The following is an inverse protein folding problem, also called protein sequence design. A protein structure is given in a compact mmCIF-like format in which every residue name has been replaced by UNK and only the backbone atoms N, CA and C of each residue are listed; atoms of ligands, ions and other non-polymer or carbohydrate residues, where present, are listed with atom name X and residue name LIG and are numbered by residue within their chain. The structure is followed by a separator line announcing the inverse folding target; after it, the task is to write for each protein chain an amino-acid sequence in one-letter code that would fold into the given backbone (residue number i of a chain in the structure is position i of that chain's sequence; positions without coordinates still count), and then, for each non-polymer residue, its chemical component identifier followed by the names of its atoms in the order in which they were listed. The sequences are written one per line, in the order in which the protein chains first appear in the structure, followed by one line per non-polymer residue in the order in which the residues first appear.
data_IF_493822046843
#
_entry.id   IF_493822046843
#
_cell.length_a   1.000
_cell.length_b   1.000
_cell.length_c   1.000
_cell.angle_alpha   90.00
_cell.angle_beta   90.00
_cell.angle_gamma   90.00
#
_symmetry.space_group_name_H-M   'P 1'
#
loop_
_entity.id
_entity.type
_entity.pdbx_description
1 polymer ?
#
# COMPACT_ATOMS: atom_id res chain seq x y z
N UNK A 1 6.40 -17.12 9.11
CA UNK A 1 7.76 -15.97 9.56
C UNK A 1 7.26 -14.94 10.77
N UNK A 2 8.30 -14.43 11.12
CA UNK A 2 7.38 -13.12 11.84
C UNK A 2 7.16 -11.64 10.86
N UNK A 3 6.07 -11.44 11.57
CA UNK A 3 6.04 -9.84 10.57
C UNK A 3 7.60 -8.81 11.37
N UNK A 4 7.68 -7.92 10.33
CA UNK A 4 8.47 -6.73 10.76
C UNK A 4 8.29 -5.38 10.58
N UNK A 5 8.06 -4.38 11.02
CA UNK A 5 8.30 -3.05 10.74
C UNK A 5 9.54 -2.42 10.17
N UNK A 6 9.56 -1.92 8.83
CA UNK A 6 10.80 -1.25 8.68
C UNK A 6 10.59 0.56 8.49
N UNK A 7 11.13 1.34 8.51
CA UNK A 7 11.18 3.19 8.07
C UNK A 7 12.30 3.54 8.09
N UNK A 8 12.01 4.85 7.10
CA UNK A 8 12.72 5.68 7.43
C UNK A 8 14.34 6.20 8.15
N UNK A 9 13.44 5.84 9.75
CA UNK A 9 13.36 6.76 10.78
C UNK A 9 14.65 5.49 11.41
N UNK A 10 15.04 4.01 10.97
CA UNK A 10 15.80 3.41 11.32
C UNK A 10 17.15 3.47 10.66
N UNK A 11 18.04 2.63 11.62
CA UNK A 11 19.57 3.37 11.09
C UNK A 11 19.93 2.44 10.11
N UNK A 12 20.29 3.04 9.05
CA UNK A 12 20.40 2.40 7.56
C UNK A 12 19.98 2.21 6.57
N UNK A 13 18.57 2.73 6.87
CA UNK A 13 17.53 2.60 6.05
C UNK A 13 17.56 3.72 5.12
N UNK A 14 17.02 3.68 3.89
CA UNK A 14 16.89 4.43 2.86
C UNK A 14 16.18 5.88 3.67
N UNK A 15 16.91 7.53 3.29
CA UNK A 15 16.52 8.00 4.00
C UNK A 15 15.20 9.14 3.68
N UNK A 16 14.37 9.75 4.54
CA UNK A 16 13.36 10.32 3.82
C UNK A 16 13.50 11.66 2.80
N UNK A 17 15.27 12.11 2.64
CA UNK A 17 14.73 12.98 1.80
C UNK A 17 16.27 12.27 1.24
N UNK A 18 16.09 12.45 -0.05
CA UNK A 18 17.00 12.16 -1.17
C UNK A 18 17.48 13.45 -1.61
N UNK A 19 18.46 13.22 -2.48
CA UNK A 19 19.07 14.05 -3.38
C UNK A 19 18.50 14.33 -4.39
N UNK A 20 17.92 15.84 -5.02
CA UNK A 20 17.84 15.71 -6.48
C UNK A 20 18.26 15.18 -7.40
N UNK A 21 18.09 14.66 -8.57
CA UNK A 21 18.15 13.68 -9.47
C UNK A 21 18.01 12.29 -9.43
N UNK A 22 17.69 11.92 -7.98
CA UNK A 22 16.85 10.63 -7.67
C UNK A 22 15.34 10.59 -7.85
N UNK A 23 15.07 9.86 -8.83
CA UNK A 23 13.33 9.61 -9.26
C UNK A 23 12.67 9.51 -8.18
N UNK A 24 11.64 9.39 -8.38
CA UNK A 24 10.57 8.64 -7.62
C UNK A 24 10.55 7.17 -7.66
N UNK A 25 10.40 6.76 -8.64
CA UNK A 25 10.47 5.37 -8.74
C UNK A 25 11.72 4.64 -8.50
N UNK A 26 13.10 5.38 -8.53
CA UNK A 26 14.08 5.22 -8.01
C UNK A 26 13.92 4.96 -6.41
N UNK A 27 13.28 5.70 -5.60
CA UNK A 27 13.09 6.32 -4.11
C UNK A 27 12.00 4.71 -3.82
N UNK A 28 11.13 5.03 -4.16
CA UNK A 28 10.12 3.69 -4.24
C UNK A 28 10.91 2.13 -4.03
N UNK A 29 11.61 1.83 -5.10
CA UNK A 29 12.47 0.64 -5.11
C UNK A 29 13.30 0.38 -4.13
N UNK A 30 14.12 1.46 -4.25
CA UNK A 30 15.42 1.75 -3.17
C UNK A 30 14.35 1.10 -1.43
N UNK A 31 13.08 1.72 -1.07
CA UNK A 31 12.67 1.74 -0.23
C UNK A 31 11.97 -0.74 -0.32
N UNK A 32 11.50 -0.52 -1.37
CA UNK A 32 10.75 -1.64 -1.42
C UNK A 32 12.26 -3.09 -1.10
N UNK A 33 13.60 -2.66 -2.08
CA UNK A 33 14.37 -3.51 -1.97
C UNK A 33 15.30 -3.35 -0.41
N UNK A 34 15.50 -2.65 0.30
CA UNK A 34 15.74 -2.58 1.59
C UNK A 34 15.04 -3.15 2.60
N UNK A 35 13.75 -2.74 2.41
CA UNK A 35 12.79 -3.96 3.03
C UNK A 35 12.47 -5.50 3.07
N UNK A 36 12.12 -5.46 1.66
CA UNK A 36 11.60 -6.84 1.26
C UNK A 36 13.24 -7.67 0.99
N UNK A 37 14.44 -7.39 0.69
CA UNK A 37 14.91 -8.18 -0.18
C UNK A 37 16.31 -8.07 0.78
N UNK A 38 16.74 -6.91 0.46
CA UNK A 38 18.92 -6.61 1.24
C UNK A 38 18.68 -6.66 2.64
N UNK A 39 17.53 -5.74 3.47
CA UNK A 39 18.12 -5.22 4.65
C UNK A 39 18.46 -4.22 4.44
N UNK A 40 18.90 -4.02 5.63
CA UNK A 40 19.79 -2.60 6.37
C UNK A 40 20.39 -2.24 7.43
N UNK A 41 21.68 -1.89 8.05
CA UNK A 41 21.90 -1.56 8.61
C UNK A 41 22.32 -3.30 9.87
N UNK A 42 21.32 -3.42 11.11
CA UNK A 42 21.57 -5.07 11.92
C UNK A 42 19.98 -5.46 11.19
N UNK A 43 19.34 -4.61 10.69
CA UNK A 43 18.07 -5.31 10.21
C UNK A 43 17.74 -5.88 9.02
N UNK A 44 17.41 -7.60 9.61
CA UNK A 44 17.38 -8.67 8.49
C UNK A 44 16.19 -8.24 7.36
N UNK A 45 15.84 -8.12 5.82
CA UNK A 45 14.95 -8.48 5.17
C UNK A 45 13.75 -8.97 5.56
N UNK A 46 12.60 -9.15 4.77
CA UNK A 46 11.74 -9.72 4.93
C UNK A 46 11.31 -10.95 4.41
N UNK A 47 12.00 -11.04 3.58
CA UNK A 47 12.21 -12.60 3.07
C UNK A 47 11.77 -12.90 1.41
N UNK A 48 11.35 -11.63 1.03
CA UNK A 48 11.39 -11.88 -0.95
C UNK A 48 12.33 -11.49 -1.57
N UNK A 49 12.35 -12.07 -2.54
CA UNK A 49 13.07 -12.31 -3.44
C UNK A 49 12.97 -10.95 -4.79
N UNK A 50 13.94 -10.57 -5.85
CA UNK A 50 13.89 -9.62 -6.79
C UNK A 50 13.88 -11.34 -8.05
N UNK A 51 12.53 -11.09 -8.82
CA UNK A 51 12.43 -11.85 -10.07
C UNK A 51 13.34 -10.85 -11.30
N UNK A 52 12.95 -9.92 -11.06
CA UNK A 52 13.87 -9.16 -12.08
C UNK A 52 13.47 -7.54 -12.04
N UNK A 53 14.55 -7.05 -12.53
CA UNK A 53 14.65 -5.36 -11.91
C UNK A 53 15.84 -4.98 -13.46
N UNK A 54 14.67 -3.84 -13.72
CA UNK A 54 14.83 -2.49 -14.25
C UNK A 54 15.13 -0.93 -13.82
N UNK A 55 15.52 -0.21 -14.86
CA UNK A 55 14.95 0.85 -14.12
C UNK A 55 13.96 1.51 -14.05
N UNK A 56 13.27 1.15 -14.99
CA UNK A 56 11.45 1.45 -14.81
C UNK A 56 10.73 0.32 -14.18
N UNK A 57 11.04 -0.78 -14.02
CA UNK A 57 10.56 -1.78 -13.11
C UNK A 57 11.05 -2.73 -12.31
N UNK A 58 10.27 -3.11 -11.25
CA UNK A 58 11.28 -4.27 -10.38
C UNK A 58 9.83 -5.11 -10.50
N UNK A 59 10.37 -6.12 -10.42
CA UNK A 59 9.05 -7.70 -10.19
C UNK A 59 9.81 -8.65 -8.99
N UNK A 60 9.20 -8.90 -7.78
CA UNK A 60 8.66 -9.38 -6.42
C UNK A 60 8.31 -10.64 -6.22
N UNK A 61 8.67 -11.75 -5.65
CA UNK A 61 8.28 -12.88 -5.74
C UNK A 61 8.59 -13.04 -3.92
N UNK A 62 7.19 -13.17 -2.94
CA UNK A 62 7.11 -14.01 -1.58
C UNK A 62 7.91 -15.07 -1.59
N UNK A 63 8.10 -15.23 -0.28
CA UNK A 63 8.85 -16.68 -0.27
C UNK A 63 8.58 -18.13 -0.76
N UNK A 64 7.18 -18.10 -0.60
CA UNK A 64 6.37 -19.13 -1.19
C UNK A 64 6.40 -19.10 -3.02
N UNK A 65 6.70 -18.36 -3.54
CA UNK A 65 6.88 -17.83 -5.21
C UNK A 65 5.28 -17.91 -5.61
N UNK A 66 4.29 -18.07 -4.73
CA UNK A 66 2.95 -18.44 -5.11
C UNK A 66 2.61 -17.67 -6.25
N UNK A 67 2.58 -16.43 -6.13
CA UNK A 67 2.70 -15.19 -7.27
C UNK A 67 3.59 -14.32 -7.35
N UNK A 68 3.57 -13.32 -8.67
CA UNK A 68 4.54 -12.25 -8.11
C UNK A 68 3.77 -11.23 -8.24
N UNK A 69 4.45 -9.93 -7.68
CA UNK A 69 4.03 -8.40 -8.44
C UNK A 69 4.94 -7.75 -9.47
N UNK A 70 4.69 -7.13 -10.15
CA UNK A 70 5.74 -6.18 -10.87
C UNK A 70 5.08 -4.48 -10.68
N UNK A 71 6.02 -3.60 -10.74
CA UNK A 71 5.40 -2.58 -10.42
C UNK A 71 6.72 -1.81 -12.01
N UNK A 72 5.77 -1.22 -12.60
CA UNK A 72 5.57 -0.97 -13.70
C UNK A 72 5.84 0.73 -14.10
N UNK A 73 6.71 1.49 -14.00
CA UNK A 73 6.71 2.90 -14.82
C UNK A 73 6.48 3.18 -16.09
N UNK A 74 5.21 3.63 -16.22
CA UNK A 74 4.76 4.03 -17.43
C UNK A 74 5.19 4.94 -18.23
N UNK A 75 5.60 4.88 -19.62
CA UNK A 75 6.78 5.48 -19.93
C UNK A 75 5.71 6.26 -21.37
N UNK A 76 4.82 5.82 -21.73
CA UNK A 76 4.03 6.11 -22.72
C UNK A 76 3.49 7.50 -22.66
N UNK A 77 3.97 9.04 -23.06
CA UNK A 77 3.51 10.04 -22.85
C UNK A 77 4.39 11.74 -22.92
N UNK A 78 4.35 12.66 -23.65
CA UNK A 78 4.67 13.59 -22.55
C UNK A 78 4.06 14.20 -21.46
N UNK A 79 4.51 14.34 -20.45
CA UNK A 79 3.68 15.14 -19.22
C UNK A 79 3.70 14.18 -18.08
N UNK A 80 3.01 14.27 -17.07
CA UNK A 80 2.79 14.38 -15.84
C UNK A 80 1.98 12.65 -15.34
N UNK A 81 2.33 12.07 -16.91
CA UNK A 81 1.97 10.55 -16.63
C UNK A 81 3.07 10.04 -16.15
N UNK A 82 4.23 10.61 -16.19
CA UNK A 82 6.09 9.80 -15.87
C UNK A 82 5.72 9.45 -14.63
N UNK A 83 4.87 9.82 -13.45
CA UNK A 83 4.91 9.37 -11.90
C UNK A 83 4.32 8.32 -11.96
N UNK A 84 3.47 8.05 -12.49
CA UNK A 84 2.83 6.83 -12.50
C UNK A 84 3.35 5.45 -12.30
N UNK A 85 2.47 4.41 -11.62
CA UNK A 85 3.60 3.02 -11.69
C UNK A 85 2.28 2.14 -11.95
N UNK A 86 2.55 1.70 -13.22
CA UNK A 86 1.52 -0.05 -13.14
C UNK A 86 1.80 -0.88 -12.42
N UNK A 87 0.72 -1.56 -11.62
CA UNK A 87 1.13 -2.79 -10.78
C UNK A 87 -0.22 -4.00 -11.19
N UNK A 88 1.40 -4.66 -11.52
CA UNK A 88 1.12 -5.76 -12.18
C UNK A 88 0.82 -7.48 -11.74
N UNK A 89 0.19 -8.02 -11.53
CA UNK A 89 0.57 -9.81 -10.70
C UNK A 89 0.38 -10.56 -11.70
N UNK A 90 1.26 -11.68 -11.57
CA UNK A 90 1.59 -12.86 -12.23
C UNK A 90 1.15 -14.19 -11.48
N UNK A 91 0.83 -15.26 -11.69
CA UNK A 91 1.13 -16.35 -11.30
C UNK A 91 2.80 -16.88 -11.48
N UNK A 92 3.39 -16.30 -12.69
CA UNK A 92 4.24 -16.68 -12.55
C UNK A 92 5.07 -16.17 -13.70
N UNK A 93 6.52 -16.27 -14.16
CA UNK A 93 7.24 -15.21 -14.88
C UNK A 93 7.61 -16.27 -16.55
N UNK A 94 7.02 -15.89 -17.67
CA UNK A 94 7.34 -16.93 -18.47
C UNK A 94 8.39 -15.99 -19.61
N UNK A 95 8.04 -14.58 -19.27
CA UNK A 95 9.47 -13.81 -20.25
C UNK A 95 9.90 -12.24 -19.01
N UNK A 96 10.99 -12.43 -18.38
CA UNK A 96 11.60 -11.03 -17.96
C UNK A 96 12.80 -10.42 -18.72
N UNK A 97 12.64 -10.86 -19.78
CA UNK A 97 14.12 -9.69 -20.98
C UNK A 97 12.92 -8.43 -21.08
N UNK A 98 12.31 -7.85 -20.55
CA UNK A 98 11.13 -6.87 -21.26
C UNK A 98 11.07 -5.98 -19.70
N UNK A 99 10.89 -5.06 -19.14
CA UNK A 99 10.53 -4.30 -17.97
C UNK A 99 9.29 -4.37 -17.52
N UNK A 100 8.23 -4.88 -18.51
CA UNK A 100 7.11 -5.64 -18.32
C UNK A 100 6.81 -6.26 -19.20
N UNK A 101 7.24 -7.56 -17.81
CA UNK A 101 7.44 -9.46 -17.92
C UNK A 101 6.44 -9.52 -18.49
N UNK A 102 6.44 -10.78 -19.18
CA UNK A 102 4.99 -11.83 -19.95
C UNK A 102 5.16 -12.32 -18.57
N UNK A 103 3.86 -13.06 -17.98
CA UNK A 103 3.84 -13.96 -17.03
C UNK A 103 2.74 -14.73 -17.30
N UNK A 104 2.21 -15.69 -16.51
CA UNK A 104 0.78 -16.44 -16.72
C UNK A 104 -0.11 -15.65 -16.01
N UNK A 105 -1.09 -15.67 -16.88
CA UNK A 105 -2.41 -15.13 -16.18
C UNK A 105 -1.97 -13.97 -15.75
N UNK A 106 -1.45 -12.70 -16.51
CA UNK A 106 -1.01 -11.82 -15.51
C UNK A 106 -1.92 -10.61 -15.85
N UNK A 107 -1.76 -9.73 -14.46
CA UNK A 107 -3.51 -9.23 -14.36
C UNK A 107 -2.76 -7.71 -14.19
N UNK A 108 -3.64 -6.49 -14.17
CA UNK A 108 -3.93 -5.47 -13.75
C UNK A 108 -5.07 -5.01 -13.48
N UNK A 109 -5.88 -5.08 -12.00
CA UNK A 109 -7.09 -5.21 -12.02
C UNK A 109 -7.89 -6.55 -12.31
N UNK A 110 -8.90 -6.39 -12.82
CA UNK A 110 -9.21 -7.73 -13.48
C UNK A 110 -8.93 -8.26 -14.82
N UNK A 111 -8.42 -7.16 -15.44
CA UNK A 111 -7.67 -7.11 -17.14
C UNK A 111 -6.66 -7.68 -17.09
N UNK A 112 -6.31 -9.12 -18.18
CA UNK A 112 -5.10 -9.41 -18.46
C UNK A 112 -4.27 -8.30 -19.27
N UNK A 113 -2.73 -8.83 -18.86
CA UNK A 113 -2.15 -7.51 -19.34
C UNK A 113 -2.08 -7.86 -21.23
N UNK A 114 -2.14 -9.30 -21.34
CA UNK A 114 -2.30 -9.59 -23.12
C UNK A 114 -3.34 -9.09 -23.95
N UNK A 115 -4.11 -8.44 -23.22
CA UNK A 115 -5.54 -7.39 -23.70
C UNK A 115 -5.21 -5.65 -23.90
N UNK A 116 -4.64 -5.52 -22.96
CA UNK A 116 -3.55 -4.54 -23.01
C UNK A 116 -4.43 -3.11 -22.13
N UNK A 117 -4.42 -3.75 -20.46
CA UNK A 117 -5.69 -2.33 -20.15
C UNK A 117 -5.68 -1.16 -20.64
N UNK A 118 -6.46 -0.61 -21.00
CA UNK A 118 -6.64 0.98 -21.92
C UNK A 118 -6.10 2.12 -20.48
N UNK A 119 -5.27 2.71 -20.30
CA UNK A 119 -4.79 3.20 -19.81
C UNK A 119 -5.60 4.03 -18.44
N UNK A 120 -6.81 3.95 -18.92
CA UNK A 120 -7.87 3.70 -17.77
C UNK A 120 -8.29 3.03 -17.02
N UNK A 121 -8.10 1.82 -17.24
CA UNK A 121 -8.54 0.88 -16.37
C UNK A 121 -7.18 -0.50 -15.88
N UNK A 122 -6.07 0.42 -15.76
CA UNK A 122 -4.48 -0.45 -14.98
C UNK A 122 -5.01 -0.13 -13.75
N UNK A 123 -4.07 -1.12 -12.51
CA UNK A 123 -4.56 -0.57 -11.25
C UNK A 123 -2.85 0.33 -11.25
N UNK A 124 -3.44 1.68 -10.61
CA UNK A 124 -2.11 1.98 -10.59
C UNK A 124 -1.62 3.35 -9.57
N UNK A 125 -0.55 3.48 -9.20
CA UNK A 125 -0.26 4.19 -8.36
C UNK A 125 0.40 5.03 -8.47
N UNK A 126 0.04 6.61 -7.98
CA UNK A 126 0.72 7.98 -8.22
C UNK A 126 1.99 8.02 -7.36
N UNK A 127 3.16 8.67 -8.11
CA UNK A 127 4.32 8.78 -6.67
C UNK A 127 4.86 10.50 -6.82
N UNK A 128 3.92 11.07 -7.88
CA UNK A 128 4.54 12.40 -8.00
C UNK A 128 4.59 13.24 -6.53
N UNK A 129 4.37 12.60 -5.68
CA UNK A 129 4.70 13.88 -4.69
C UNK A 129 5.89 13.38 -3.49
N UNK A 130 6.52 12.23 -5.03
CA UNK A 130 7.99 12.23 -4.06
C UNK A 130 9.05 12.87 -5.11
N UNK A 131 8.41 13.95 -5.84
CA UNK A 131 9.46 14.83 -6.08
C UNK A 131 9.96 16.22 -5.37
N UNK A 132 10.66 16.36 -6.06
CA UNK A 132 12.11 17.42 -5.43
C UNK A 132 11.70 18.14 -3.71
N UNK A 133 13.01 17.88 -3.15
CA UNK A 133 12.96 18.83 -2.06
C UNK A 133 11.92 18.61 -0.87
N UNK A 134 11.27 18.00 -0.95
CA UNK A 134 10.54 17.50 0.26
C UNK A 134 10.34 16.05 0.64
N UNK A 135 10.66 16.04 2.02
CA UNK A 135 11.02 14.80 2.87
C UNK A 135 9.79 13.48 2.50
N UNK A 136 9.62 12.40 2.33
CA UNK A 136 9.37 11.38 2.15
C UNK A 136 9.30 10.58 3.38
N UNK A 137 8.58 10.35 4.27
CA UNK A 137 8.02 9.50 5.66
C UNK A 137 7.46 8.31 4.78
N UNK A 138 8.16 7.31 5.14
CA UNK A 138 8.34 5.97 4.23
C UNK A 138 8.12 4.78 5.81
N UNK A 139 7.33 3.43 5.67
CA UNK A 139 7.29 2.78 6.16
C UNK A 139 6.49 1.40 5.51
N UNK A 140 7.56 0.01 5.85
CA UNK A 140 6.61 -0.82 5.23
C UNK A 140 6.68 -2.00 6.39
N UNK A 141 5.37 -2.26 6.55
CA UNK A 141 5.59 -3.94 7.76
C UNK A 141 5.10 -5.20 6.71
N UNK A 142 6.15 -5.84 7.28
CA UNK A 142 6.10 -7.12 6.11
C UNK A 142 6.51 -8.27 6.54
N UNK A 143 5.93 -9.70 6.15
CA UNK A 143 6.71 -11.09 6.45
C UNK A 143 7.31 -11.74 5.18
N UNK A 144 7.47 -12.62 4.81
CA UNK A 144 7.84 -13.58 3.48
C UNK A 144 6.46 -13.65 2.71
N UNK A 145 5.79 -13.27 3.15
CA UNK A 145 4.44 -13.74 2.32
C UNK A 145 3.49 -12.82 1.52
N UNK A 146 3.74 -10.80 2.94
CA UNK A 146 2.85 -9.54 2.47
C UNK A 146 3.83 -8.85 2.97
N UNK A 147 3.31 -7.73 2.64
CA UNK A 147 3.80 -6.14 2.66
C UNK A 147 3.10 -5.44 2.43
N UNK A 148 2.78 -4.21 3.56
CA UNK A 148 2.65 -2.99 3.60
C UNK A 148 2.86 -1.82 3.01
N UNK A 149 2.69 -1.06 1.82
CA UNK A 149 3.98 0.14 1.88
C UNK A 149 3.02 0.96 2.81
N UNK A 150 3.82 2.29 2.97
CA UNK A 150 3.19 3.34 2.73
C UNK A 150 4.17 4.51 3.07
N UNK A 151 3.48 5.34 2.37
CA UNK A 151 4.19 6.88 2.33
C UNK A 151 3.28 7.91 2.47
N UNK A 152 3.68 9.49 3.51
CA UNK A 152 3.49 10.37 3.43
C UNK A 152 4.24 11.86 3.23
N UNK A 153 4.28 12.44 1.82
CA UNK A 153 5.04 13.91 1.99
C UNK A 153 4.83 14.62 2.88
N UNK A 154 6.10 15.14 3.32
CA UNK A 154 6.24 16.47 4.13
C UNK A 154 5.92 17.50 3.34
N UNK A 155 4.91 18.45 3.22
CA UNK A 155 4.54 19.68 2.43
C UNK A 155 4.00 21.05 3.81
N UNK A 156 4.23 20.29 5.57
CA UNK A 156 3.62 21.69 6.17
C UNK A 156 3.10 20.43 7.60
N UNK A 157 2.61 21.51 8.46
CA UNK A 157 1.56 21.09 9.59
C UNK A 157 0.54 19.91 9.05
N UNK A 158 0.48 18.55 9.63
CA UNK A 158 -1.00 18.03 9.41
C UNK A 158 -1.30 18.34 8.27
N UNK A 159 -0.76 17.67 7.25
CA UNK A 159 -1.35 17.78 5.57
C UNK A 159 -1.59 16.34 5.22
N UNK A 160 -3.34 16.41 5.42
CA UNK A 160 -4.70 15.88 5.20
C UNK A 160 -4.57 15.46 3.99
N UNK A 161 -3.98 15.66 2.79
CA UNK A 161 -4.65 15.45 1.41
C UNK A 161 -4.01 14.62 0.94
N UNK A 162 -5.31 13.74 0.08
CA UNK A 162 -5.07 12.63 -0.49
C UNK A 162 -3.70 12.65 -1.57
N UNK A 163 -3.21 13.79 -2.31
CA UNK A 163 -2.20 14.13 -3.25
C UNK A 163 -0.81 13.59 -2.43
N UNK A 164 -0.61 13.24 -1.43
CA UNK A 164 0.91 12.78 -0.74
C UNK A 164 1.11 11.82 0.53
N UNK A 165 0.10 11.09 -0.29
CA UNK A 165 0.18 10.08 1.04
C UNK A 165 0.14 8.48 -0.09
N UNK A 166 -0.11 7.74 0.02
CA UNK A 166 -0.27 6.26 -0.46
C UNK A 166 -0.28 4.98 0.84
N UNK A 167 -1.43 4.31 0.88
CA UNK A 167 -1.17 2.57 1.35
C UNK A 167 -1.21 1.86 0.23
N UNK A 168 -0.23 0.80 0.21
CA UNK A 168 -0.71 0.10 -0.50
C UNK A 168 -0.73 -1.20 -0.01
N UNK A 169 -1.61 -2.28 -0.11
CA UNK A 169 -0.85 -4.03 0.42
C UNK A 169 -0.82 -4.78 -0.47
N UNK A 170 0.45 -5.58 -0.59
CA UNK A 170 0.49 -6.76 -1.25
C UNK A 170 1.16 -7.85 -1.03
N UNK A 171 0.31 -9.02 -1.15
CA UNK A 171 0.02 -10.37 -0.93
C UNK A 171 -1.21 -11.27 -0.22
N UNK A 172 -0.76 -12.32 0.62
CA UNK A 172 -1.91 -13.06 0.99
C UNK A 172 -2.58 -12.35 2.31
N UNK A 173 -3.69 -11.91 2.30
CA UNK A 173 -4.65 -11.48 2.89
C UNK A 173 -5.17 -13.19 4.26
N UNK A 174 -5.88 -12.09 5.23
CA UNK A 174 -6.69 -13.55 6.02
C UNK A 174 -7.84 -13.82 5.26
N UNK A 175 -8.00 -15.47 4.75
CA UNK A 175 -9.28 -15.39 3.61
C UNK A 175 -10.68 -16.33 5.04
N UNK A 176 -11.91 -15.62 4.66
CA UNK A 176 -12.98 -16.41 5.25
C UNK A 176 -12.94 -17.50 4.52
N UNK A 177 -12.68 -17.83 3.65
CA UNK A 177 -12.70 -18.98 2.43
C UNK A 177 -12.03 -20.04 2.83
N UNK A 178 -10.74 -19.96 3.32
CA UNK A 178 -9.51 -20.56 2.96
C UNK A 178 -8.89 -20.12 1.38
N UNK A 179 -9.21 -19.42 0.85
CA UNK A 179 -8.20 -19.13 -0.15
C UNK A 179 -7.35 -18.81 0.00
N UNK A 180 -5.91 -19.51 -0.53
CA UNK A 180 -4.58 -19.51 -0.37
C UNK A 180 -3.96 -19.51 -1.72
N UNK A 181 -2.27 -18.79 -1.74
CA UNK A 181 -1.20 -19.17 -2.78
C UNK A 181 -2.19 -18.00 -3.57
N UNK A 182 -1.97 -18.56 -4.87
CA UNK A 182 -2.60 -17.82 -6.10
C UNK A 182 -3.58 -16.94 -5.65
N UNK A 183 -4.46 -17.60 -5.19
CA UNK A 183 -6.06 -17.11 -4.94
C UNK A 183 -6.25 -16.15 -3.70
N UNK A 184 -5.03 -16.34 -3.02
CA UNK A 184 -5.27 -15.34 -1.49
C UNK A 184 -4.43 -13.95 -1.87
N UNK A 185 -3.37 -14.17 -3.05
CA UNK A 185 -2.82 -13.15 -3.75
C UNK A 185 -3.38 -11.88 -4.05
N UNK A 186 -3.30 -10.92 -3.18
CA UNK A 186 -3.99 -9.53 -4.31
C UNK A 186 -3.25 -8.25 -3.71
N UNK A 187 -2.80 -7.62 -4.66
CA UNK A 187 -2.60 -5.69 -4.41
C UNK A 187 -3.61 -4.85 -4.45
N UNK A 188 -3.90 -4.08 -3.42
CA UNK A 188 -4.59 -2.94 -3.28
C UNK A 188 -4.12 -1.58 -2.29
N UNK A 189 -5.10 -0.57 -3.03
CA UNK A 189 -4.20 0.40 -2.77
C UNK A 189 -4.29 1.70 -4.33
N UNK A 190 -3.75 3.06 -4.36
CA UNK A 190 -3.63 3.46 -5.25
C UNK A 190 -4.95 3.90 -5.92
N UNK A 191 -5.08 3.58 -7.39
CA UNK A 191 -6.47 4.19 -8.10
C UNK A 191 -6.50 3.25 -9.32
N UNK A 192 -7.55 3.64 -10.14
CA UNK A 192 -8.03 2.75 -11.27
C UNK A 192 -7.55 4.13 -12.51
N UNK A 193 -6.98 3.62 -13.47
CA UNK A 193 -6.05 4.36 -14.66
C UNK A 193 -5.34 5.23 -14.41
N UNK A 194 -4.34 5.47 -15.48
CA UNK A 194 -3.81 6.91 -15.76
C UNK A 194 -4.65 7.89 -15.93
N UNK A 195 -4.75 8.45 -15.05
CA UNK A 195 -5.53 10.00 -14.91
C UNK A 195 -4.68 11.44 -16.12
N UNK A 196 -5.15 11.55 -17.55
CA UNK A 196 -5.00 12.54 -17.98
C UNK A 196 -5.52 14.01 -17.70
N UNK A 197 -4.18 14.94 -17.05
CA UNK A 197 -4.51 16.05 -17.10
C UNK A 197 -5.27 16.65 -15.79
N UNK A 198 -4.27 17.21 -15.19
CA UNK A 198 -5.02 18.48 -13.75
C UNK A 198 -5.56 18.36 -12.78
N UNK A 199 -5.90 17.02 -12.51
CA UNK A 199 -6.58 16.38 -11.80
C UNK A 199 -5.53 15.54 -10.73
N UNK A 200 -5.38 15.64 -9.74
CA UNK A 200 -4.65 15.04 -9.07
C UNK A 200 -4.88 13.79 -8.94
N UNK A 201 -4.28 12.65 -9.28
CA UNK A 201 -4.78 11.63 -9.11
C UNK A 201 -4.08 10.94 -7.59
N UNK A 202 -5.90 10.70 -6.44
CA UNK A 202 -5.39 10.25 -5.25
C UNK A 202 -5.12 8.78 -5.16
N UNK A 203 -3.99 8.86 -4.11
CA UNK A 203 -3.97 7.40 -3.59
C UNK A 203 -4.81 6.95 -2.99
N UNK A 204 -5.84 6.04 -3.48
CA UNK A 204 -6.83 5.75 -1.91
C UNK A 204 -5.77 4.64 -1.44
N UNK A 205 -5.59 5.21 -0.21
CA UNK A 205 -5.20 4.07 0.40
C UNK A 205 -5.79 2.60 0.88
N UNK A 206 -5.32 1.51 0.40
CA UNK A 206 -6.21 0.39 0.22
C UNK A 206 -7.64 0.64 -0.55
N UNK A 207 -7.75 1.17 -1.23
CA UNK A 207 -8.93 1.83 -1.77
C UNK A 207 -9.06 1.58 -2.76
N UNK A 208 -9.37 2.25 -4.54
CA UNK A 208 -9.76 2.18 -5.41
C UNK A 208 -9.16 1.46 -6.75
N UNK A 209 -7.39 1.11 -6.50
CA UNK A 209 -6.84 0.28 -7.15
C UNK A 209 -6.75 -1.11 -6.51
N UNK A 210 -6.73 -2.11 -7.68
CA UNK A 210 -6.58 -3.47 -7.04
C UNK A 210 -6.12 -4.20 -7.99
N UNK A 211 -5.41 -5.32 -7.82
CA UNK A 211 -4.96 -6.56 -9.10
C UNK A 211 -5.20 -8.00 -8.29
N UNK A 212 -6.11 -8.87 -8.91
CA UNK A 212 -5.99 -10.05 -8.25
C UNK A 212 -5.85 -11.11 -9.43
N UNK A 213 -5.24 -12.37 -9.00
CA UNK A 213 -5.17 -13.24 -10.54
C UNK A 213 -6.65 -14.32 -10.47
N UNK A 214 -7.20 -14.59 -9.52
CA UNK A 214 -8.19 -15.15 -9.27
C UNK A 214 -9.31 -14.62 -8.59
N UNK A 215 -10.22 -15.47 -9.02
CA UNK A 215 -11.81 -14.92 -7.86
C UNK A 215 -11.35 -15.50 -6.67
N UNK A 216 -11.62 -14.55 -5.62
CA UNK A 216 -11.02 -15.09 -4.27
C UNK A 216 -12.30 -15.81 -3.35
N UNK A 217 -13.42 -16.38 -4.22
CA UNK A 217 -14.69 -17.30 -3.66
C UNK A 217 -14.38 -18.68 -4.44
N UNK A 218 -14.56 -18.62 -5.41
CA UNK A 218 -14.18 -19.84 -6.66
C UNK A 218 -12.90 -20.58 -6.75
N UNK A 219 -11.91 -19.37 -7.09
CA UNK A 219 -10.17 -19.96 -7.50
C UNK A 219 -10.25 -20.32 -9.08
N UNK A 220 -11.08 -19.74 -9.76
CA UNK A 220 -11.19 -19.82 -10.96
C UNK A 220 -10.48 -18.08 -11.08
N UNK A 221 -9.62 -18.59 -13.02
CA UNK A 221 -9.30 -17.53 -13.67
C UNK A 221 -10.42 -16.57 -13.72
N UNK A 222 -9.82 -15.26 -13.67
CA UNK A 222 -10.80 -14.19 -13.49
C UNK A 222 -11.20 -13.86 -15.14
N UNK A 223 -12.21 -14.29 -16.00
CA UNK A 223 -11.77 -13.81 -17.26
C UNK A 223 -12.95 -12.25 -17.63
N UNK A 224 -11.97 -11.42 -18.38
CA UNK A 224 -12.85 -10.00 -18.44
C UNK A 224 -12.57 -9.11 -17.14
N UNK A 225 -14.00 -8.08 -17.20
CA UNK A 225 -14.50 -7.73 -16.10
C UNK A 225 -14.74 -8.13 -14.42
N UNK A 226 -14.42 -9.15 -14.12
CA UNK A 226 -14.52 -10.05 -13.03
C UNK A 226 -14.80 -8.89 -11.74
N UNK A 227 -14.95 -9.46 -10.66
CA UNK A 227 -15.70 -8.71 -9.41
C UNK A 227 -14.16 -8.13 -9.06
N UNK A 228 -14.87 -6.48 -8.41
CA UNK A 228 -13.58 -5.54 -8.05
C UNK A 228 -13.41 -6.47 -6.42
N UNK A 229 -11.68 -6.55 -6.21
CA UNK A 229 -11.36 -6.84 -4.71
C UNK A 229 -11.34 -5.14 -4.43
N UNK A 230 -11.70 -5.33 -2.91
CA UNK A 230 -11.32 -4.01 -2.40
C UNK A 230 -10.98 -4.37 -1.07
N UNK A 231 -10.09 -3.07 -0.29
CA UNK A 231 -10.10 -3.46 1.05
C UNK A 231 -10.34 -1.61 1.85
N UNK A 232 -12.01 -1.80 1.62
CA UNK A 232 -12.70 -0.58 2.27
C UNK A 232 -12.70 -0.25 3.61
N UNK A 233 -11.46 0.56 4.39
CA UNK A 233 -11.01 1.81 5.45
C UNK A 233 -12.52 2.50 5.26
N UNK A 234 -13.52 2.84 3.93
CA UNK A 234 -14.30 3.72 3.75
C UNK A 234 -15.77 4.33 4.45
N UNK A 235 -16.27 3.28 4.35
CA UNK A 235 -17.95 3.31 4.31
C UNK A 235 -18.62 3.80 5.49
N UNK A 236 -17.36 3.87 6.75
CA UNK A 236 -18.24 5.07 8.11
C UNK A 236 -17.02 6.29 8.08
N UNK A 237 -15.86 6.45 7.26
CA UNK A 237 -15.55 8.14 7.30
C UNK A 237 -15.67 8.63 6.22
N UNK A 238 -16.11 7.79 5.18
CA UNK A 238 -16.78 9.38 3.70
C UNK A 238 -18.24 10.01 4.26
N UNK A 239 -19.12 9.64 5.52
CA UNK A 239 -19.93 9.87 6.41
C UNK A 239 -19.48 10.82 6.72
N UNK A 240 -18.17 10.88 7.41
CA UNK A 240 -17.37 11.98 8.32
C UNK A 240 -17.07 13.30 8.04
N UNK A 241 -17.25 13.52 6.20
CA UNK A 241 -17.24 14.99 5.99
C UNK A 241 -18.33 15.92 6.78
N UNK A 242 -19.07 15.22 7.50
CA UNK A 242 -20.31 16.21 7.69
C UNK A 242 -20.39 16.26 9.30
N UNK A 243 -19.47 15.86 9.63
CA UNK A 243 -19.42 16.16 11.10
C UNK A 243 -18.14 16.76 11.92
N UNK A 244 -17.72 17.85 12.28
CA UNK A 244 -16.55 18.44 12.84
C UNK A 244 -17.04 18.53 14.37
N UNK A 245 -16.70 17.31 15.34
CA UNK A 245 -16.77 17.52 16.59
C UNK A 245 -15.68 18.32 17.23
N UNK A 246 -16.67 18.87 18.10
CA UNK A 246 -16.43 20.22 19.10
C UNK A 246 -14.77 20.00 19.86
N UNK A 247 -13.88 20.91 19.71
CA UNK A 247 -12.60 21.13 19.80
C UNK A 247 -12.29 20.17 21.82
N UNK A 248 -11.46 19.57 21.98
CA UNK A 248 -11.44 18.73 22.91
C UNK A 248 -12.22 17.64 23.19
N UNK A 249 -13.19 16.63 22.68
CA UNK A 249 -13.88 15.75 22.24
C UNK A 249 -12.68 15.11 21.62
N UNK A 250 -12.14 13.70 22.64
CA UNK A 250 -11.07 12.58 22.25
C UNK A 250 -11.92 11.17 21.90
N UNK A 251 -11.81 10.53 20.95
CA UNK A 251 -12.05 9.09 21.20
C UNK A 251 -12.28 8.30 22.80
N UNK A 252 -13.01 8.24 23.49
CA UNK A 252 -13.02 7.55 24.54
C UNK A 252 -12.54 6.20 24.74
N UNK A 253 -11.78 5.55 23.78
CA UNK A 253 -11.10 4.51 23.98
C UNK A 253 -11.13 3.99 22.28
N UNK A 254 -9.75 2.97 21.91
CA UNK A 254 -9.48 2.93 20.76
C UNK A 254 -10.37 1.53 20.21
N UNK A 255 -10.56 1.26 19.19
CA UNK A 255 -10.89 0.09 18.39
C UNK A 255 -10.58 -0.29 17.30
N UNK A 256 -9.27 -0.81 17.40
CA UNK A 256 -8.66 -1.57 16.53
C UNK A 256 -9.02 -2.77 15.54
N UNK A 257 -8.94 -2.25 14.23
CA UNK A 257 -9.69 -3.49 13.69
C UNK A 257 -9.26 -3.12 12.33
N UNK A 258 -8.64 -4.87 12.16
CA UNK A 258 -8.46 -5.34 10.00
C UNK A 258 -9.61 -4.42 9.43
N UNK A 259 -9.15 -3.89 8.16
CA UNK A 259 -9.83 -4.05 7.21
C UNK A 259 -10.64 -4.92 6.34
N UNK A 260 -11.55 -5.17 6.28
CA UNK A 260 -12.18 -5.93 5.43
C UNK A 260 -11.70 -6.28 3.81
N UNK A 261 -11.38 -7.26 3.40
CA UNK A 261 -11.37 -7.43 1.59
C UNK A 261 -12.65 -7.93 0.94
N UNK A 262 -12.95 -7.09 0.37
CA UNK A 262 -14.01 -7.32 -0.60
C UNK A 262 -13.85 -8.08 -1.72
N UNK A 263 -15.03 -9.26 -2.05
CA UNK A 263 -15.19 -9.48 -3.67
C UNK A 263 -16.38 -9.35 -4.54
N UNK A 264 -16.53 -8.20 -5.03
CA UNK A 264 -17.52 -7.05 -5.05
C UNK A 264 -18.36 -7.35 -3.97
N UNK A 265 -19.89 -7.87 -4.06
CA UNK A 265 -20.61 -7.24 -2.71
C UNK A 265 -20.41 -7.82 -1.51
N UNK A 266 -19.03 -9.14 -1.50
CA UNK A 266 -19.31 -10.14 -0.59
C UNK A 266 -18.17 -9.36 0.22
N UNK A 267 -17.45 -10.08 1.68
CA UNK A 267 -16.44 -10.07 2.28
C UNK A 267 -15.96 -11.44 2.36
N UNK A 268 -14.89 -11.50 1.96
CA UNK A 268 -14.05 -12.44 1.53
C UNK A 268 -12.49 -12.91 2.82
N UNK A 269 -12.31 -11.52 3.56
CA UNK A 269 -11.10 -11.54 4.36
C UNK A 269 -10.98 -10.45 4.82
N UNK A 270 -9.74 -10.12 5.67
CA UNK A 270 -9.08 -8.97 6.00
C UNK A 270 -7.63 -8.72 5.79
N UNK A 271 -6.97 -7.71 5.86
CA UNK A 271 -6.01 -7.52 5.70
C UNK A 271 -5.18 -7.55 6.89
N UNK A 272 -4.17 -8.58 6.92
CA UNK A 272 -2.83 -8.64 7.56
C UNK A 272 -2.18 -7.31 8.02
N UNK A 273 -1.77 -7.07 9.36
CA UNK A 273 -1.11 -5.90 9.76
C UNK A 273 -1.32 -4.32 9.11
N UNK A 274 -2.31 -4.36 8.97
CA UNK A 274 -3.34 -3.06 9.20
C UNK A 274 -3.85 -3.11 10.19
N UNK A 275 -4.26 -1.98 10.51
CA UNK A 275 -5.00 -1.86 12.09
C UNK A 275 -6.09 0.02 11.57
N UNK A 276 -7.17 -0.04 11.73
CA UNK A 276 -7.59 1.25 12.04
C UNK A 276 -8.70 1.16 13.07
N UNK A 277 -9.47 2.56 13.23
CA UNK A 277 -10.70 2.95 13.95
C UNK A 277 -11.74 3.71 13.25
N UNK A 278 -12.34 2.73 12.99
CA UNK A 278 -13.65 3.68 12.49
C UNK A 278 -14.10 4.93 12.73
N UNK A 279 -13.67 5.14 13.54
CA UNK A 279 -14.08 6.59 14.72
C UNK A 279 -13.31 7.45 14.45
N UNK A 280 -12.31 7.21 13.82
CA UNK A 280 -11.09 8.27 14.08
C UNK A 280 -11.00 9.28 13.08
N UNK A 281 -12.17 9.16 11.67
CA UNK A 281 -11.74 9.84 10.70
C UNK A 281 -12.91 10.97 10.90
N UNK A 282 -13.64 11.09 12.30
CA UNK A 282 -14.58 12.02 13.04
C UNK A 282 -13.45 13.33 13.56
N UNK A 283 -12.48 12.75 13.84
CA UNK A 283 -11.62 13.67 14.58
C UNK A 283 -10.17 14.33 13.84
N UNK A 284 -10.07 15.35 14.04
CA UNK A 284 -8.92 15.89 13.86
C UNK A 284 -7.41 15.33 14.41
N UNK A 285 -6.57 15.33 12.92
CA UNK A 285 -5.33 14.54 12.95
C UNK A 285 -3.92 14.95 14.12
N UNK A 286 -4.55 16.42 14.16
CA UNK A 286 -3.85 17.00 15.37
C UNK A 286 -3.72 16.58 16.72
N UNK A 287 -5.49 16.62 16.91
CA UNK A 287 -5.38 16.15 18.74
C UNK A 287 -5.33 14.70 18.45
N UNK A 288 -5.55 14.06 17.36
CA UNK A 288 -5.11 12.37 17.57
C UNK A 288 -4.09 12.35 17.78
N UNK A 289 -3.07 12.88 17.38
CA UNK A 289 -1.41 12.41 17.88
C UNK A 289 -1.02 13.13 18.89
N UNK A 290 -1.47 14.45 18.91
CA UNK A 290 -1.47 15.29 20.75
C UNK A 290 -2.07 13.91 21.67
N UNK A 291 -2.82 12.98 21.50
CA UNK A 291 -3.45 12.12 22.45
C UNK A 291 -2.39 11.36 22.64
N UNK A 292 -1.79 10.91 21.07
CA UNK A 292 -0.91 9.74 21.47
C UNK A 292 0.55 10.23 22.01
N UNK A 293 0.62 11.45 21.96
CA UNK A 293 2.19 11.85 22.66
C UNK A 293 2.75 12.38 21.75
N UNK A 294 2.48 12.39 20.36
CA UNK A 294 3.34 12.57 19.18
C UNK A 294 3.17 14.09 18.86
N UNK A 295 4.36 14.23 17.69
CA UNK A 295 4.71 15.17 16.90
C UNK A 295 3.08 15.72 16.09
N UNK A 296 3.21 17.02 15.92
CA UNK A 296 1.23 17.35 14.85
C UNK A 296 2.20 17.35 13.78
N UNK A 297 3.51 16.85 13.39
CA UNK A 297 4.25 17.44 12.07
C UNK A 297 3.95 15.78 11.57
N UNK A 298 4.23 15.40 9.51
CA UNK A 298 4.52 14.98 9.01
C UNK A 298 5.58 13.28 9.49
N UNK A 299 6.35 13.96 10.36
CA UNK A 299 7.74 13.26 10.79
C UNK A 299 6.82 12.06 12.02
N UNK A 300 5.64 12.34 12.53
CA UNK A 300 4.66 11.24 13.52
C UNK A 300 4.56 10.13 12.74
N UNK A 301 4.83 9.79 11.31
CA UNK A 301 4.90 8.11 10.44
C UNK A 301 5.63 7.41 10.76
N UNK A 302 5.48 6.16 11.28
CA UNK A 302 6.59 5.62 12.02
C UNK A 302 6.55 5.30 13.54
N UNK A 303 5.99 6.31 13.68
CA UNK A 303 6.47 6.39 15.25
C UNK A 303 5.60 5.33 16.15
N UNK A 304 6.13 4.68 16.96
CA UNK A 304 5.95 3.93 17.61
C UNK A 304 5.02 4.38 18.67
N UNK A 305 3.49 3.77 19.18
CA UNK A 305 2.85 3.51 20.27
C UNK A 305 2.00 2.73 20.98
N UNK A 306 2.09 3.15 22.30
CA UNK A 306 1.34 1.46 22.79
C UNK A 306 -0.43 1.76 23.17
N UNK A 307 -1.16 0.63 22.87
CA UNK A 307 -2.79 1.12 22.81
C UNK A 307 -2.86 -0.66 23.21
N UNK A 308 -3.40 -1.05 24.17
CA UNK A 308 -4.57 -1.36 24.45
C UNK A 308 -3.62 -2.98 24.76
N UNK A 309 -2.34 -2.53 25.29
CA UNK A 309 -1.22 -3.53 25.56
C UNK A 309 -0.40 -3.98 23.94
N UNK A 310 -0.50 -3.40 22.77
CA UNK A 310 0.02 -3.78 21.82
C UNK A 310 0.73 -2.76 21.29
N UNK A 311 1.55 -3.24 20.15
CA UNK A 311 2.49 -2.22 19.80
C UNK A 311 2.11 -1.81 17.90
N UNK A 312 1.60 -0.66 17.68
CA UNK A 312 1.40 0.17 16.71
C UNK A 312 2.40 1.02 16.02
N UNK A 313 2.82 1.05 14.62
CA UNK A 313 3.17 2.34 13.97
C UNK A 313 2.45 3.54 13.30
N UNK A 314 2.27 4.47 13.58
CA UNK A 314 1.18 5.29 13.29
C UNK A 314 1.36 5.35 11.63
N UNK A 315 0.62 5.57 11.07
CA UNK A 315 0.42 6.83 9.33
C UNK A 315 -0.50 7.37 9.46
N UNK A 316 -1.00 8.37 8.83
CA UNK A 316 -1.76 9.15 8.71
C UNK A 316 -2.39 9.18 7.00
N UNK A 317 -4.12 8.92 6.96
CA UNK A 317 -3.75 9.66 5.64
C UNK A 317 -5.49 10.49 5.90
N UNK A 318 -5.98 10.97 4.46
CA UNK A 318 -6.97 12.29 4.42
C UNK A 318 -8.14 11.77 5.41
N UNK A 319 -8.43 10.51 5.97
CA UNK A 319 -9.61 10.05 6.25
C UNK A 319 -9.09 9.46 8.37
N UNK A 320 -8.01 10.55 8.56
CA UNK A 320 -7.80 10.28 10.34
C UNK A 320 -6.71 9.01 10.00
N UNK A 321 -6.09 9.14 11.45
CA UNK A 321 -5.53 8.05 11.81
C UNK A 321 -5.48 6.24 11.11
N UNK A 322 -4.49 5.43 10.80
CA UNK A 322 -4.46 4.55 10.66
C UNK A 322 -2.66 3.63 11.18
N UNK A 323 -3.15 2.60 11.52
CA UNK A 323 -1.78 1.77 12.01
C UNK A 323 -1.41 0.79 11.30
N UNK A 324 -0.27 0.42 11.34
CA UNK A 324 0.64 -0.84 11.06
C UNK A 324 0.77 -1.54 12.29
N UNK A 325 0.55 -2.60 12.43
CA UNK A 325 1.24 -3.69 13.76
C UNK A 325 2.46 -4.42 13.24
N UNK A 326 2.95 -5.34 13.91
CA UNK A 326 3.83 -6.50 13.51
C UNK A 326 3.35 -7.63 14.84
N UNK A 327 2.47 -7.07 15.45
CA UNK A 327 1.90 -8.00 16.50
C UNK A 327 1.31 -9.22 16.20
N UNK A 328 1.52 -10.34 16.54
CA UNK A 328 0.80 -11.94 15.76
C UNK A 328 -0.45 -11.90 15.55
N UNK A 329 -1.40 -11.74 16.53
CA UNK A 329 -2.72 -11.42 16.52
C UNK A 329 -3.25 -10.46 15.42
N UNK A 330 -2.34 -9.72 14.32
CA UNK A 330 -3.10 -8.96 13.42
C UNK A 330 -2.17 -10.04 11.81
N UNK A 331 -1.37 -10.74 12.00
CA UNK A 331 -0.41 -11.57 11.50
C UNK A 331 -1.25 -13.05 11.39
N UNK A 332 -2.52 -13.16 11.06
CA UNK A 332 -3.00 -14.81 11.55
C UNK A 332 -2.54 -15.75 9.88
N UNK A 333 -2.00 -16.85 10.37
CA UNK A 333 -1.45 -17.69 8.84
C UNK A 333 -2.02 -17.34 8.04
#
# INVERSE_FOLDING_TARGET
MTARQYSYRDAGAPPALFPSAVTPFQKFKSYLRAALVDGYGNKPPAGWTVVSEFDTAITLAPASNCAQVTFYRHLTGSGSVNDYIAVYLHEGMLDISTPLPKGVNTRSRTWSADTNPTSNDAHVIYLGYMYWNHATYWQICADAETFIFCVLQSTGYENTSEAYQLGLYVGQYESFSGASGVQGFIAVGGAQGFQNTTGYSRNWSFGSGFSSLRDQRSGEIIQGGGPSVGALMDQMQYQSTYYDRTEGENPPYWRMQQPYVTNGANYVGRLKGVCFDPILGHYRHGHLLERLGLSLGATAVAEAVQMDGKTYHVHMDRWGLWFLSVDPAWWPA
#
